data_IF_212647695542
#
_entry.id   IF_212647695542
#
_cell.length_a   1.000
_cell.length_b   1.000
_cell.length_c   1.000
_cell.angle_alpha   90.00
_cell.angle_beta   90.00
_cell.angle_gamma   90.00
#
_symmetry.space_group_name_H-M   'P 1'
#
loop_
_entity.id
_entity.type
_entity.pdbx_description
1 polymer ?
#
# COMPACT_ATOMS: atom_id res chain seq x y z
N UNK A 1 2.38 -2.73 2.29
CA UNK A 1 3.05 -3.43 3.38
C UNK A 1 3.37 -2.22 4.33
N UNK A 2 4.17 -1.44 4.41
CA UNK A 2 5.21 -0.39 4.77
C UNK A 2 3.69 0.27 6.15
N UNK A 3 2.79 0.43 5.35
CA UNK A 3 1.71 1.33 6.71
C UNK A 3 1.80 0.22 7.58
N UNK A 4 1.59 -1.08 7.61
CA UNK A 4 1.04 -2.44 8.27
C UNK A 4 2.62 -2.21 9.25
N UNK A 5 3.29 -2.14 8.87
CA UNK A 5 5.10 -2.42 9.69
C UNK A 5 4.84 -1.14 10.39
N UNK A 6 4.71 0.00 9.89
CA UNK A 6 4.66 1.78 10.78
C UNK A 6 3.51 1.32 12.26
N UNK A 7 2.32 1.03 11.56
CA UNK A 7 1.61 0.21 13.22
C UNK A 7 1.68 -0.90 14.03
N UNK A 8 2.55 -1.74 13.20
CA UNK A 8 3.02 -2.51 14.52
C UNK A 8 4.48 -2.42 15.34
N UNK A 9 5.25 -1.47 14.73
CA UNK A 9 6.41 -0.55 15.09
C UNK A 9 5.26 0.70 16.18
N UNK A 10 4.55 1.13 15.92
CA UNK A 10 3.75 2.25 17.13
C UNK A 10 3.18 1.36 17.98
N UNK A 11 2.50 0.11 17.94
CA UNK A 11 2.48 -0.41 19.14
C UNK A 11 3.20 -1.31 19.68
N UNK A 12 4.57 -1.79 19.33
CA UNK A 12 5.24 -2.16 19.94
C UNK A 12 5.89 -1.15 20.60
N UNK A 13 6.21 0.48 20.60
CA UNK A 13 7.10 1.75 20.63
C UNK A 13 6.43 2.27 21.85
N UNK A 14 4.81 1.67 22.29
CA UNK A 14 3.65 1.96 22.61
C UNK A 14 3.18 0.74 23.77
N UNK A 15 4.14 -0.33 23.90
CA UNK A 15 3.23 -1.59 24.62
C UNK A 15 3.55 -1.33 26.06
N UNK A 16 4.09 -0.91 26.82
CA UNK A 16 3.80 -0.30 28.46
C UNK A 16 2.46 0.37 28.38
N UNK A 17 1.63 0.69 26.93
CA UNK A 17 0.66 1.60 27.55
C UNK A 17 -0.89 0.35 27.54
N UNK A 18 -0.72 -0.28 26.35
CA UNK A 18 -1.03 -1.57 26.57
C UNK A 18 -1.17 -2.27 27.07
N UNK A 19 -0.09 -2.47 28.16
CA UNK A 19 -0.30 -3.52 28.95
C UNK A 19 -0.95 -3.26 30.26
N UNK A 20 -0.40 -1.92 30.77
CA UNK A 20 -0.91 -1.06 31.87
C UNK A 20 -2.47 -0.07 31.94
N UNK A 21 -2.92 -0.43 30.88
CA UNK A 21 -4.24 0.31 30.21
C UNK A 21 -5.48 -0.61 30.19
N UNK A 22 -6.60 -0.49 31.03
CA UNK A 22 -7.76 -1.96 30.40
C UNK A 22 -8.23 -0.99 29.46
N UNK A 23 -8.30 0.51 29.04
CA UNK A 23 -9.15 1.00 27.70
C UNK A 23 -8.30 1.18 27.00
N UNK A 24 -8.94 0.99 25.56
CA UNK A 24 -8.00 1.54 24.18
C UNK A 24 -7.79 3.02 24.57
N UNK A 25 -6.43 3.32 24.43
CA UNK A 25 -6.16 5.03 23.80
C UNK A 25 -6.54 5.39 22.23
N UNK A 26 -6.90 6.30 22.45
CA UNK A 26 -7.12 7.04 21.53
C UNK A 26 -6.26 7.29 20.02
N UNK A 27 -4.95 7.58 20.83
CA UNK A 27 -3.78 7.39 19.84
C UNK A 27 -3.39 5.86 19.14
N UNK A 28 -3.52 5.14 20.13
CA UNK A 28 -3.38 3.87 19.52
C UNK A 28 -4.97 2.94 18.64
N UNK A 29 -6.10 3.60 18.75
CA UNK A 29 -7.12 3.18 18.42
C UNK A 29 -6.91 2.66 16.90
N UNK A 30 -6.51 3.94 16.39
CA UNK A 30 -6.23 3.39 14.74
C UNK A 30 -5.64 2.62 14.22
N UNK A 31 -4.39 2.14 14.90
CA UNK A 31 -3.39 1.21 14.81
C UNK A 31 -4.01 -0.61 14.75
N UNK A 32 -4.42 -0.57 15.80
CA UNK A 32 -5.41 -1.08 16.64
C UNK A 32 -6.64 -1.65 15.73
N UNK A 33 -7.59 -1.01 15.51
CA UNK A 33 -8.33 -1.14 14.42
C UNK A 33 -7.69 -1.96 13.35
N UNK A 34 -6.94 -1.35 12.48
CA UNK A 34 -6.56 -1.65 11.29
C UNK A 34 -5.94 -2.74 11.48
N UNK A 35 -5.18 -2.77 12.48
CA UNK A 35 -4.39 -4.52 12.53
C UNK A 35 -5.61 -4.86 12.44
N UNK A 36 -6.03 -5.14 12.99
CA UNK A 36 -7.43 -6.59 13.43
C UNK A 36 -8.39 -6.44 12.14
N UNK A 37 -8.46 -5.48 11.06
CA UNK A 37 -9.38 -5.37 10.17
C UNK A 37 -8.10 -6.12 8.82
N UNK A 38 -7.07 -5.82 8.90
CA UNK A 38 -5.91 -6.33 7.77
C UNK A 38 -5.50 -7.64 8.04
N UNK A 39 -5.67 -7.64 9.00
CA UNK A 39 -5.68 -9.55 9.67
C UNK A 39 -6.24 -10.63 8.61
N UNK A 40 -7.08 -10.68 8.46
CA UNK A 40 -7.66 -11.63 7.86
C UNK A 40 -7.89 -11.70 6.17
N UNK A 41 -7.30 -10.34 5.78
CA UNK A 41 -7.05 -9.53 3.89
C UNK A 41 -5.76 -10.51 3.58
N UNK A 42 -4.74 -10.42 4.42
CA UNK A 42 -3.18 -10.78 4.66
C UNK A 42 -2.94 -12.03 5.42
N UNK A 43 -3.80 -13.00 5.76
CA UNK A 43 -3.62 -14.40 6.72
C UNK A 43 -2.85 -15.30 5.28
N UNK A 44 -3.05 -15.17 3.91
CA UNK A 44 -2.03 -15.94 3.43
C UNK A 44 -1.01 -15.88 3.31
N UNK A 45 0.14 -14.40 3.70
CA UNK A 45 1.09 -13.69 3.46
C UNK A 45 1.74 -13.75 4.35
N UNK A 46 0.58 -13.44 5.56
CA UNK A 46 1.24 -12.98 6.96
C UNK A 46 0.57 -14.02 7.82
N UNK A 47 1.29 -15.48 9.17
CA UNK A 47 -0.09 -15.79 9.24
C UNK A 47 -0.19 -15.32 10.95
N UNK A 48 0.91 -14.75 11.29
CA UNK A 48 1.08 -14.73 12.69
C UNK A 48 0.62 -12.78 13.07
N UNK A 49 -0.05 -12.54 11.74
CA UNK A 49 -1.03 -11.24 11.77
C UNK A 49 -1.97 -11.52 12.03
N UNK A 50 -2.97 -12.73 12.12
CA UNK A 50 -3.86 -13.57 12.68
C UNK A 50 -3.87 -13.52 14.25
N UNK A 51 -2.48 -14.20 14.84
CA UNK A 51 -2.15 -14.51 16.37
C UNK A 51 -2.01 -12.96 16.56
N UNK A 52 -1.37 -11.89 16.32
CA UNK A 52 -1.95 -10.53 16.54
C UNK A 52 -2.63 -10.06 16.61
N UNK A 53 -3.76 -9.72 16.00
CA UNK A 53 -5.06 -9.73 16.12
C UNK A 53 -5.92 -10.25 17.29
N UNK A 54 -5.82 -11.98 17.15
CA UNK A 54 -6.54 -12.39 18.11
C UNK A 54 -5.99 -12.13 19.83
N UNK A 55 -4.87 -11.62 19.80
CA UNK A 55 -4.42 -11.73 21.10
C UNK A 55 -5.20 -9.68 21.10
N UNK A 56 -5.12 -8.69 20.63
CA UNK A 56 -5.72 -7.76 20.69
C UNK A 56 -7.52 -7.92 20.58
N UNK A 57 -7.90 -8.44 20.34
CA UNK A 57 -9.18 -9.52 20.67
C UNK A 57 -9.67 -9.38 21.93
N UNK A 58 -8.78 -10.43 22.37
CA UNK A 58 -8.66 -11.32 23.55
C UNK A 58 -8.44 -9.92 24.44
N UNK A 59 -7.75 -8.93 24.01
CA UNK A 59 -7.42 -7.65 25.14
C UNK A 59 -8.42 -6.52 25.25
N UNK A 60 -9.01 -6.18 23.74
CA UNK A 60 -10.03 -4.72 24.05
C UNK A 60 -11.53 -5.82 23.52
N UNK A 61 -11.99 -6.94 23.75
CA UNK A 61 -13.11 -7.62 23.69
C UNK A 61 -13.00 -8.27 22.40
N UNK A 62 -14.25 -9.46 22.41
CA UNK A 62 -14.09 -10.11 21.01
C UNK A 62 -15.50 -9.10 20.15
N UNK A 63 -16.21 -8.62 20.74
CA UNK A 63 -17.22 -7.35 20.09
C UNK A 63 -16.46 -6.25 19.35
N UNK A 64 -14.96 -5.51 20.02
CA UNK A 64 -14.37 -4.85 18.99
C UNK A 64 -13.71 -5.45 18.24
N UNK A 65 -13.44 -6.56 18.18
CA UNK A 65 -12.74 -7.56 17.01
C UNK A 65 -13.51 -7.10 16.36
N UNK A 66 -14.62 -8.05 16.56
CA UNK A 66 -15.75 -7.98 14.85
C UNK A 66 -16.64 -6.45 14.23
N UNK A 67 -16.46 -5.41 14.95
CA UNK A 67 -16.73 -4.33 14.77
C UNK A 67 -15.18 -3.60 13.83
N UNK A 68 -14.26 -3.96 14.37
CA UNK A 68 -12.93 -3.63 13.34
C UNK A 68 -12.91 -4.31 12.26
N UNK A 69 -13.65 -5.57 11.98
CA UNK A 69 -13.49 -6.05 10.95
C UNK A 69 -14.44 -6.16 9.79
N UNK A 70 -15.55 -5.49 10.24
CA UNK A 70 -16.63 -5.12 9.45
C UNK A 70 -16.06 -3.73 9.14
N UNK A 71 -15.28 -2.86 9.66
CA UNK A 71 -15.31 -1.12 9.89
C UNK A 71 -16.18 -0.63 9.93
N UNK A 72 -17.17 -1.09 10.97
CA UNK A 72 -18.09 -0.49 11.56
C UNK A 72 -18.01 0.85 12.53
N UNK A 73 -17.14 0.99 13.09
CA UNK A 73 -16.71 1.80 14.14
C UNK A 73 -15.27 2.68 13.30
N UNK A 74 -15.16 2.88 12.17
CA UNK A 74 -14.61 3.80 11.40
C UNK A 74 -13.51 4.59 12.15
N UNK A 75 -12.40 3.82 12.53
CA UNK A 75 -11.37 3.99 12.60
C UNK A 75 -10.31 3.24 12.07
N UNK A 76 -10.26 2.53 11.37
CA UNK A 76 -9.75 1.93 10.32
C UNK A 76 -8.88 3.23 9.09
N UNK A 77 -7.91 3.01 9.01
CA UNK A 77 -7.29 3.62 7.98
C UNK A 77 -7.58 3.22 6.66
N UNK A 78 -8.70 4.25 6.32
CA UNK A 78 -8.93 4.54 4.74
C UNK A 78 -7.86 4.40 3.85
N UNK A 79 -6.58 4.85 3.91
CA UNK A 79 -5.90 5.02 2.62
C UNK A 79 -5.34 3.32 2.65
N UNK A 80 -5.27 2.39 3.91
CA UNK A 80 -4.94 1.67 4.03
C UNK A 80 -5.84 0.20 3.26
N UNK A 81 -7.55 0.88 3.94
CA UNK A 81 -8.56 0.15 3.14
C UNK A 81 -8.81 -0.10 1.63
N UNK A 82 -8.06 1.69 0.85
CA UNK A 82 -8.62 1.11 -0.72
C UNK A 82 -7.48 0.44 -1.13
N UNK A 83 -6.11 0.49 -0.57
CA UNK A 83 -5.03 -0.26 -1.07
C UNK A 83 -4.87 -1.85 -0.83
N UNK A 84 -6.06 -2.10 -0.29
CA UNK A 84 -6.36 -3.55 0.26
C UNK A 84 -7.56 -3.91 -0.19
N UNK A 85 -8.20 -3.00 -1.24
CA UNK A 85 -9.66 -3.27 -1.61
C UNK A 85 -9.33 -3.91 -2.70
N UNK A 86 -10.44 -5.18 -3.06
CA UNK A 86 -9.98 -5.81 -3.90
C UNK A 86 -11.13 -5.82 -5.20
N UNK A 87 -11.14 -4.19 -5.17
CA UNK A 87 -12.51 -3.53 -6.58
C UNK A 87 -10.86 -3.76 -7.97
N UNK A 88 -11.61 -4.10 -8.77
CA UNK A 88 -10.65 -4.03 -10.10
C UNK A 88 -10.62 -2.48 -10.59
N UNK A 89 -9.38 -2.06 -10.53
CA UNK A 89 -8.48 -0.80 -10.95
C UNK A 89 -9.47 -0.60 -12.16
N UNK A 90 -9.35 1.18 -12.40
CA UNK A 90 -10.42 1.70 -13.43
C UNK A 90 -9.22 1.06 -14.48
N UNK A 91 -9.86 1.44 -15.92
CA UNK A 91 -9.59 1.01 -16.94
C UNK A 91 -8.04 1.76 -17.55
N UNK A 92 -8.36 3.22 -17.14
CA UNK A 92 -7.34 4.14 -17.45
C UNK A 92 -6.06 4.29 -16.55
N UNK A 93 -6.30 3.76 -15.39
CA UNK A 93 -5.26 3.26 -14.59
C UNK A 93 -4.08 2.12 -15.24
N UNK A 94 -4.77 1.27 -15.28
CA UNK A 94 -4.27 0.03 -16.15
C UNK A 94 -3.68 0.33 -17.27
N UNK A 95 -4.14 1.44 -18.64
CA UNK A 95 -3.62 1.73 -19.32
C UNK A 95 -2.56 3.00 -19.49
N UNK A 96 -2.63 3.55 -18.57
CA UNK A 96 -1.19 4.49 -17.98
C UNK A 96 -0.10 3.46 -17.39
N UNK A 97 -0.71 2.24 -16.52
CA UNK A 97 1.06 1.50 -16.58
C UNK A 97 1.00 0.89 -17.80
N UNK A 98 0.52 0.27 -18.79
CA UNK A 98 0.64 -0.56 -19.87
C UNK A 98 1.69 0.51 -20.83
N UNK A 99 1.08 1.50 -20.88
CA UNK A 99 2.03 3.03 -21.43
C UNK A 99 3.63 3.14 -20.98
N UNK A 100 3.60 3.28 -19.50
CA UNK A 100 4.89 3.33 -18.77
C UNK A 100 5.80 1.84 -19.20
N UNK A 101 5.44 0.91 -18.98
CA UNK A 101 5.89 -0.74 -18.93
C UNK A 101 7.02 -0.75 -20.50
N UNK A 102 5.65 -0.41 -21.55
CA UNK A 102 6.20 -0.40 -22.81
C UNK A 102 7.61 0.33 -23.17
N UNK A 103 7.43 1.89 -22.51
CA UNK A 103 8.23 2.53 -22.71
C UNK A 103 9.84 2.24 -21.76
N UNK A 104 9.56 1.81 -20.61
CA UNK A 104 10.52 1.37 -19.81
C UNK A 104 11.08 0.15 -20.51
N UNK A 105 10.56 -0.56 -21.51
CA UNK A 105 11.19 -1.93 -22.34
C UNK A 105 11.17 -1.74 -23.46
N UNK A 106 10.91 -0.89 -23.94
CA UNK A 106 11.16 0.13 -25.39
C UNK A 106 10.32 -1.56 -26.33
N UNK A 107 9.26 -1.44 -26.05
CA UNK A 107 8.03 -2.55 -26.77
C UNK A 107 7.24 -1.41 -27.50
N UNK A 108 6.41 -1.77 -28.54
CA UNK A 108 5.68 -0.91 -29.20
C UNK A 108 4.60 -1.16 -28.28
N UNK A 109 3.68 -0.32 -27.98
CA UNK A 109 2.19 -0.68 -27.22
C UNK A 109 1.47 0.80 -28.06
N UNK A 110 0.17 0.37 -28.55
CA UNK A 110 -0.80 1.61 -28.95
C UNK A 110 -1.99 1.09 -27.12
N UNK A 111 -2.27 2.12 -27.12
CA UNK A 111 -3.44 2.15 -26.32
C UNK A 111 -4.25 2.25 -26.81
N UNK A 112 -5.73 1.99 -25.80
CA UNK A 112 -7.01 1.92 -26.22
C UNK A 112 -7.36 3.52 -26.55
N UNK A 113 -7.57 4.42 -27.82
CA UNK A 113 -7.95 5.56 -27.66
C UNK A 113 -9.38 6.28 -26.98
N UNK A 114 -10.24 4.86 -26.68
CA UNK A 114 -11.79 5.14 -26.40
C UNK A 114 -11.37 5.17 -24.93
N UNK A 115 -10.67 4.45 -24.06
CA UNK A 115 -10.31 4.41 -22.49
C UNK A 115 -9.74 6.03 -22.37
N UNK A 116 -8.81 6.37 -23.34
CA UNK A 116 -7.94 7.30 -23.18
C UNK A 116 -8.64 8.95 -23.05
N UNK A 117 -9.22 9.01 -23.73
CA UNK A 117 -10.46 9.86 -24.45
C UNK A 117 -11.48 10.11 -23.04
N UNK A 118 -11.87 9.52 -22.58
CA UNK A 118 -12.64 9.12 -21.26
C UNK A 118 -11.96 9.55 -20.02
N UNK A 119 -10.71 10.07 -19.65
CA UNK A 119 -10.04 10.12 -18.72
C UNK A 119 -10.23 11.66 -18.71
N UNK A 120 -10.71 11.90 -17.28
CA UNK A 120 -11.28 13.27 -16.99
C UNK A 120 -9.42 14.11 -16.72
N UNK A 121 -9.64 15.07 -17.47
CA UNK A 121 -8.18 16.35 -17.23
C UNK A 121 -7.81 16.29 -15.68
N UNK A 122 -7.03 15.65 -14.86
CA UNK A 122 -6.59 16.58 -14.12
C UNK A 122 -6.40 15.41 -12.56
N UNK A 123 -6.83 14.08 -12.68
CA UNK A 123 -6.27 13.38 -12.27
C UNK A 123 -5.01 12.31 -12.11
N UNK A 124 -3.83 13.34 -11.58
CA UNK A 124 -2.44 12.51 -11.39
C UNK A 124 -3.08 11.36 -10.35
N UNK A 125 -3.12 10.28 -10.93
CA UNK A 125 -3.10 8.72 -10.14
C UNK A 125 -1.92 8.69 -10.05
N UNK A 126 -1.28 9.27 -8.77
CA UNK A 126 -0.05 8.85 -8.40
C UNK A 126 0.11 7.20 -9.04
N UNK A 127 0.70 7.02 -9.78
CA UNK A 127 1.43 5.88 -9.88
C UNK A 127 2.26 5.30 -8.87
N UNK A 128 2.09 3.53 -8.30
CA UNK A 128 2.88 3.69 -7.35
C UNK A 128 4.44 3.38 -7.64
N UNK A 129 5.20 4.08 -7.20
CA UNK A 129 6.27 4.50 -7.51
C UNK A 129 7.18 2.93 -6.71
N UNK A 130 7.10 2.08 -7.66
CA UNK A 130 7.95 0.92 -7.93
C UNK A 130 9.10 1.11 -8.31
N UNK A 131 10.02 1.83 -7.09
CA UNK A 131 11.18 2.12 -7.89
C UNK A 131 12.61 1.51 -8.71
N UNK A 132 11.95 1.55 -9.70
CA UNK A 132 13.25 1.20 -11.04
C UNK A 132 13.64 2.43 -11.25
N UNK A 133 15.00 2.15 -10.08
CA UNK A 133 16.40 3.50 -10.12
C UNK A 133 16.66 2.99 -11.43
N UNK A 134 16.90 4.07 -12.56
CA UNK A 134 17.48 3.96 -13.57
C UNK A 134 18.88 3.67 -13.77
N UNK A 135 19.38 2.71 -13.59
CA UNK A 135 21.10 2.36 -13.35
C UNK A 135 21.53 2.51 -14.71
N UNK A 136 21.26 3.00 -15.74
CA UNK A 136 21.73 2.66 -17.02
C UNK A 136 22.28 4.34 -16.97
N UNK A 137 22.63 5.04 -16.35
CA UNK A 137 23.67 6.54 -16.89
C UNK A 137 25.14 6.27 -15.98
N UNK A 138 25.52 4.75 -16.06
CA UNK A 138 27.26 4.68 -16.01
C UNK A 138 27.46 3.54 -17.33
N UNK A 139 27.23 3.72 -18.25
CA UNK A 139 28.10 3.16 -19.37
C UNK A 139 28.50 4.57 -20.21
N UNK A 140 29.37 5.13 -20.61
CA UNK A 140 30.55 5.61 -20.93
C UNK A 140 29.93 6.50 -22.34
N UNK A 141 30.56 7.54 -22.15
CA UNK A 141 29.95 8.58 -22.87
C UNK A 141 31.41 9.12 -23.49
N UNK A 142 32.12 7.81 -25.00
CA UNK A 142 32.79 7.99 -25.25
C UNK A 142 32.88 8.55 -26.23
N UNK A 143 33.81 10.24 -26.16
CA UNK A 143 33.61 11.06 -27.17
C UNK A 143 34.29 10.72 -28.03
N UNK A 144 33.91 10.59 -29.42
CA UNK A 144 34.37 10.72 -30.43
C UNK A 144 35.34 12.04 -30.85
N UNK A 145 36.63 11.95 -30.16
CA UNK A 145 37.87 13.12 -30.60
C UNK A 145 38.30 12.22 -31.36
N UNK A 146 37.97 12.47 -33.29
CA UNK A 146 38.48 12.39 -34.30
C UNK A 146 39.51 13.29 -34.50
N UNK A 147 41.23 13.02 -34.22
CA UNK A 147 41.83 13.94 -34.34
C UNK A 147 43.36 13.14 -34.48
N UNK A 148 43.90 13.06 -35.60
CA UNK A 148 44.92 12.72 -36.27
C UNK A 148 45.98 11.56 -35.73
N UNK A 149 46.27 10.69 -36.40
CA UNK A 149 47.23 10.36 -37.40
C UNK A 149 46.86 9.10 -38.49
#
# INVERSE_FOLDING_TARGET
MEILELYCDLLLARFGLIQSMKELDSGLAESVSTLIWAAPRLQSEVAELKIVADQLCAKYSKEYGKLCRTNQIGTVNDRLMHKLSVEAPPKILVERYLIEIAKNYNVPYEPDSVVMAEAPPGVETDLIDVGFTDDRRRRGRVHSTSWWT
#
